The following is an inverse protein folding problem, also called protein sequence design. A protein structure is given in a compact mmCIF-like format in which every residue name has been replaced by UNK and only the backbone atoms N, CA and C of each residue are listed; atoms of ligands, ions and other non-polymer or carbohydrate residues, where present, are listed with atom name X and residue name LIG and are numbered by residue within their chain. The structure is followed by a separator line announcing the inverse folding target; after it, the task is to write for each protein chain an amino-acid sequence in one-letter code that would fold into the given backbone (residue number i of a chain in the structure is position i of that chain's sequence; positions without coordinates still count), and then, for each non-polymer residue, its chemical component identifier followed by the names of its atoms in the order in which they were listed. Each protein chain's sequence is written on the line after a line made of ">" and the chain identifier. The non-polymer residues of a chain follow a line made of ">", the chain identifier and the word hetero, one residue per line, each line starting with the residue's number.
data_IF_602418389580
#
_entry.id   IF_602418389580
#
_cell.length_a   1.000
_cell.length_b   1.000
_cell.length_c   1.000
_cell.angle_alpha   90.00
_cell.angle_beta   90.00
_cell.angle_gamma   90.00
#
_symmetry.space_group_name_H-M   'P 1'
#
loop_
_entity.id
_entity.type
_entity.pdbx_description
1 polymer ?
#
# COMPACT_ATOMS: atom_id res chain seq x y z
N UNK A 1 4.45 31.94 -77.07
CA UNK A 1 3.85 30.95 -77.04
C UNK A 1 5.14 29.68 -76.95
N UNK A 2 4.93 28.81 -75.16
CA UNK A 2 4.42 28.33 -74.01
C UNK A 2 5.63 28.30 -73.43
N UNK A 3 5.03 29.23 -72.16
CA UNK A 3 5.99 28.50 -70.83
C UNK A 3 5.53 27.03 -70.60
N UNK A 4 6.56 25.97 -70.93
CA UNK A 4 5.69 24.89 -71.23
C UNK A 4 4.56 24.23 -69.90
N UNK A 5 2.73 23.66 -70.40
CA UNK A 5 2.35 23.60 -69.53
C UNK A 5 3.03 22.41 -68.76
N UNK A 6 4.15 21.46 -69.48
CA UNK A 6 4.70 20.61 -68.60
C UNK A 6 5.54 21.01 -67.10
N UNK A 7 5.96 22.47 -67.50
CA UNK A 7 6.95 23.07 -66.40
C UNK A 7 6.04 23.30 -65.08
N UNK A 8 4.78 23.63 -65.17
CA UNK A 8 4.02 23.92 -64.49
C UNK A 8 3.48 22.76 -63.71
N UNK A 9 2.91 21.68 -64.53
CA UNK A 9 2.73 20.72 -63.33
C UNK A 9 3.80 19.95 -62.91
N UNK A 10 4.89 19.76 -63.23
CA UNK A 10 6.41 19.40 -62.40
C UNK A 10 6.24 19.94 -61.26
N UNK A 11 6.60 21.86 -60.96
CA UNK A 11 6.60 22.21 -60.07
C UNK A 11 4.95 22.19 -59.30
N UNK A 12 3.60 21.88 -59.89
CA UNK A 12 2.71 21.74 -58.95
C UNK A 12 2.98 20.00 -58.40
N UNK A 13 3.12 19.35 -59.50
CA UNK A 13 3.77 18.05 -58.56
C UNK A 13 4.93 18.17 -57.40
N UNK A 14 5.86 18.55 -57.77
CA UNK A 14 6.85 18.44 -57.07
C UNK A 14 6.70 19.42 -55.73
N UNK A 15 5.89 20.61 -55.39
CA UNK A 15 4.94 21.39 -54.65
C UNK A 15 4.22 20.47 -53.78
N UNK A 16 3.55 19.74 -54.14
CA UNK A 16 2.62 18.43 -53.16
C UNK A 16 3.37 17.98 -52.69
N UNK A 17 4.28 16.88 -53.41
CA UNK A 17 5.19 15.86 -52.51
C UNK A 17 5.94 16.80 -51.66
N UNK A 18 6.41 18.22 -51.58
CA UNK A 18 6.98 18.32 -50.82
C UNK A 18 5.99 18.93 -49.33
N UNK A 19 5.02 19.30 -49.83
CA UNK A 19 4.09 19.49 -48.91
C UNK A 19 3.40 17.97 -47.72
N UNK A 20 3.28 17.37 -49.27
CA UNK A 20 2.92 15.62 -48.16
C UNK A 20 4.07 15.40 -47.34
N UNK A 21 5.55 15.19 -47.60
CA UNK A 21 6.60 14.74 -47.18
C UNK A 21 6.93 15.73 -46.05
N UNK A 22 6.74 16.96 -45.74
CA UNK A 22 6.92 17.94 -44.67
C UNK A 22 5.74 17.37 -43.61
N UNK A 23 4.46 17.18 -44.34
CA UNK A 23 3.27 16.84 -43.38
C UNK A 23 3.18 15.66 -42.62
N UNK A 24 4.32 14.68 -43.07
CA UNK A 24 4.06 13.04 -43.21
C UNK A 24 5.79 13.24 -41.32
N UNK A 25 6.53 14.29 -42.09
CA UNK A 25 7.20 14.17 -41.12
C UNK A 25 6.69 15.10 -39.61
N UNK A 26 5.85 15.68 -40.22
CA UNK A 26 5.96 16.57 -38.31
C UNK A 26 5.19 15.84 -38.01
N UNK A 27 3.84 14.75 -38.57
CA UNK A 27 3.08 14.04 -37.90
C UNK A 27 3.87 13.13 -37.10
N UNK A 28 4.99 12.50 -37.34
CA UNK A 28 5.61 11.27 -37.35
C UNK A 28 6.39 11.71 -36.17
N UNK A 29 7.54 13.28 -36.33
CA UNK A 29 8.12 13.73 -35.32
C UNK A 29 6.89 13.89 -33.93
N UNK A 30 5.29 14.38 -33.95
CA UNK A 30 5.13 13.85 -32.86
C UNK A 30 4.44 13.12 -32.25
N UNK A 31 4.14 12.32 -33.37
CA UNK A 31 4.34 10.62 -32.66
C UNK A 31 4.83 10.37 -31.97
N UNK A 32 6.17 10.56 -32.08
CA UNK A 32 7.70 9.85 -31.51
C UNK A 32 7.74 10.90 -30.33
N UNK A 33 7.41 11.87 -29.78
CA UNK A 33 7.54 12.81 -28.69
C UNK A 33 6.19 12.29 -27.39
N UNK A 34 5.60 12.40 -28.15
CA UNK A 34 3.88 11.52 -27.26
C UNK A 34 4.29 10.25 -26.97
N UNK A 35 4.70 9.70 -27.71
CA UNK A 35 5.49 8.20 -27.27
C UNK A 35 6.07 8.23 -26.47
N UNK A 36 7.32 9.26 -26.26
CA UNK A 36 8.19 8.51 -25.46
C UNK A 36 7.87 9.58 -23.63
N UNK A 37 6.74 10.58 -24.08
CA UNK A 37 6.37 10.90 -22.88
C UNK A 37 5.49 10.17 -22.38
N UNK A 38 4.95 8.99 -22.81
CA UNK A 38 4.26 8.19 -22.52
C UNK A 38 4.82 6.66 -21.58
N UNK A 39 6.00 6.76 -21.98
CA UNK A 39 6.83 5.91 -22.04
C UNK A 39 7.34 6.35 -20.42
N UNK A 40 7.88 7.57 -19.99
CA UNK A 40 8.61 8.12 -18.90
C UNK A 40 6.99 8.15 -17.81
N UNK A 41 6.08 8.71 -18.44
CA UNK A 41 4.96 8.31 -17.79
C UNK A 41 4.87 6.81 -16.93
N UNK A 42 4.85 6.51 -17.37
CA UNK A 42 4.61 4.64 -16.64
C UNK A 42 5.57 4.27 -16.25
N UNK A 43 7.02 5.06 -16.53
CA UNK A 43 8.01 4.89 -15.69
C UNK A 43 7.77 5.33 -14.49
N UNK A 44 7.31 6.50 -14.20
CA UNK A 44 6.69 7.07 -13.14
C UNK A 44 6.13 6.31 -12.13
N UNK A 45 4.99 5.82 -12.84
CA UNK A 45 3.67 5.45 -12.26
C UNK A 45 4.38 3.91 -11.45
N UNK A 46 5.47 3.13 -12.07
CA UNK A 46 5.95 2.00 -11.83
C UNK A 46 6.76 2.21 -10.16
N UNK A 47 7.80 3.30 -10.87
CA UNK A 47 8.32 3.96 -9.65
C UNK A 47 7.58 4.18 -8.45
N UNK A 48 6.74 4.77 -8.51
CA UNK A 48 5.59 5.11 -7.71
C UNK A 48 5.27 4.07 -7.04
N UNK A 49 4.22 2.88 -7.81
CA UNK A 49 4.11 1.90 -7.03
C UNK A 49 4.95 0.83 -6.58
N UNK A 50 6.21 0.58 -6.98
CA UNK A 50 7.20 -0.27 -6.20
C UNK A 50 7.45 0.85 -4.92
N UNK A 51 7.26 2.08 -4.81
CA UNK A 51 7.72 2.74 -3.16
C UNK A 51 6.50 2.72 -2.56
N UNK A 52 5.17 2.66 -2.89
CA UNK A 52 4.07 2.67 -2.38
C UNK A 52 4.56 0.91 -1.87
N UNK A 53 4.57 0.01 -2.43
CA UNK A 53 4.33 -1.41 -1.94
C UNK A 53 5.46 -1.38 -0.58
N UNK A 54 6.74 -1.01 -0.94
CA UNK A 54 8.00 -1.36 -0.10
C UNK A 54 7.18 -0.55 1.73
N UNK A 55 6.33 0.83 1.42
CA UNK A 55 6.23 1.38 2.33
C UNK A 55 4.71 0.56 3.04
N UNK A 56 4.25 -0.01 2.37
CA UNK A 56 2.95 -1.10 2.86
C UNK A 56 3.76 -1.89 3.46
N UNK A 57 4.60 -2.82 2.77
CA UNK A 57 5.88 -3.33 3.70
C UNK A 57 6.40 -3.25 5.21
N UNK A 58 6.68 -2.20 4.94
CA UNK A 58 7.62 -1.64 6.58
C UNK A 58 6.37 -1.27 7.36
N UNK A 59 5.34 -1.10 7.01
CA UNK A 59 3.84 -0.95 7.68
C UNK A 59 3.56 -2.16 8.64
N UNK A 60 3.37 -2.95 7.53
CA UNK A 60 3.28 -4.29 8.04
C UNK A 60 3.84 -4.44 9.27
N UNK A 61 5.57 -4.67 8.47
CA UNK A 61 6.21 -5.12 9.86
C UNK A 61 6.53 -4.64 10.75
N UNK A 62 5.93 -3.41 11.00
CA UNK A 62 6.26 -2.38 12.12
C UNK A 62 4.55 -3.02 13.30
N UNK A 63 3.88 -3.28 12.38
CA UNK A 63 2.53 -3.68 13.16
C UNK A 63 3.01 -5.01 13.61
N UNK A 64 3.58 -6.02 13.01
CA UNK A 64 4.09 -7.07 13.50
C UNK A 64 4.68 -7.14 14.57
N UNK A 65 6.08 -6.21 14.89
CA UNK A 65 6.42 -5.95 16.04
C UNK A 65 5.82 -5.40 17.08
N UNK A 66 4.60 -4.80 16.75
CA UNK A 66 4.22 -3.69 17.61
C UNK A 66 3.10 -4.74 18.13
N UNK A 67 2.52 -5.70 17.66
CA UNK A 67 1.69 -6.54 18.23
C UNK A 67 2.64 -7.74 19.39
N UNK A 68 3.76 -8.19 18.83
CA UNK A 68 4.86 -8.67 19.44
C UNK A 68 5.07 -8.44 21.27
N UNK A 69 5.11 -6.81 21.00
CA UNK A 69 5.00 -5.91 21.80
C UNK A 69 3.89 -5.96 23.04
N UNK A 70 2.93 -5.57 21.94
CA UNK A 70 2.04 -5.88 22.72
C UNK A 70 1.03 -7.34 23.64
N UNK A 71 1.73 -8.70 22.73
CA UNK A 71 1.37 -9.45 23.46
C UNK A 71 2.03 -9.92 24.84
N UNK A 72 3.39 -9.78 24.29
CA UNK A 72 4.65 -9.81 25.73
C UNK A 72 4.36 -8.96 26.91
N UNK A 73 3.49 -7.46 26.80
CA UNK A 73 3.34 -6.95 27.62
C UNK A 73 1.75 -7.42 28.75
N UNK A 74 0.77 -8.02 27.53
CA UNK A 74 -0.47 -8.64 28.18
C UNK A 74 0.47 -10.00 28.67
N UNK A 75 1.34 -10.64 28.37
CA UNK A 75 1.34 -11.92 29.51
C UNK A 75 2.29 -11.19 30.51
N UNK A 76 3.13 -10.43 30.33
CA UNK A 76 3.39 -9.84 32.13
C UNK A 76 2.50 -9.49 32.93
N UNK A 77 1.67 -8.68 32.80
CA UNK A 77 0.10 -8.13 33.58
C UNK A 77 -0.30 -9.43 33.85
N UNK A 78 -0.31 -10.64 33.16
CA UNK A 78 -1.65 -11.25 33.76
C UNK A 78 -0.26 -11.96 34.99
N UNK A 79 0.93 -12.50 34.99
CA UNK A 79 2.70 -12.88 35.40
C UNK A 79 2.11 -12.25 37.25
N UNK A 80 2.35 -11.09 36.46
CA UNK A 80 1.63 -10.07 37.75
C UNK A 80 0.14 -10.29 38.78
N UNK A 81 -0.66 -10.04 38.01
CA UNK A 81 -1.92 -10.55 38.68
C UNK A 81 -1.85 -11.52 39.35
N UNK A 82 -1.39 -12.86 38.63
CA UNK A 82 -1.81 -14.27 39.50
C UNK A 82 -1.02 -14.39 40.00
N UNK A 83 0.68 -14.08 40.34
CA UNK A 83 1.33 -13.71 41.55
C UNK A 83 0.73 -13.21 42.48
N UNK A 84 0.28 -12.11 42.76
CA UNK A 84 -0.19 -11.20 43.64
C UNK A 84 -1.91 -11.85 43.96
N UNK A 85 -2.74 -12.62 43.77
CA UNK A 85 -3.84 -13.11 43.47
C UNK A 85 -3.57 -14.54 44.27
N UNK A 86 -2.49 -15.59 43.89
CA UNK A 86 -2.28 -16.78 44.45
C UNK A 86 -1.93 -16.07 46.31
N UNK A 87 -0.90 -15.14 46.60
CA UNK A 87 -0.63 -14.71 47.66
C UNK A 87 -1.99 -14.02 48.52
N UNK A 88 -2.46 -14.02 48.21
CA UNK A 88 -4.28 -13.18 48.78
C UNK A 88 -5.01 -14.15 48.83
N UNK A 89 -5.22 -15.19 48.31
CA UNK A 89 -5.83 -16.62 48.76
C UNK A 89 -5.50 -17.84 49.96
N UNK A 90 -4.09 -17.01 50.46
CA UNK A 90 -3.61 -17.54 51.56
C UNK A 90 -3.97 -17.39 52.91
N UNK A 91 -4.72 -16.57 53.33
CA UNK A 91 -5.41 -16.11 54.62
C UNK A 91 -6.38 -16.39 55.02
N UNK A 92 -6.36 -17.19 55.98
CA UNK A 92 -7.78 -17.35 56.52
C UNK A 92 -9.40 -16.45 56.21
N UNK A 93 -8.90 -15.42 56.37
CA UNK A 93 -9.68 -14.18 56.86
C UNK A 93 -10.79 -13.61 55.77
N UNK A 94 -10.85 -14.54 54.68
CA UNK A 94 -10.91 -14.42 53.11
C UNK A 94 -12.80 -14.39 53.20
N UNK A 95 -13.04 -15.66 54.03
CA UNK A 95 -14.59 -15.59 54.06
C UNK A 95 -15.32 -14.63 54.70
N UNK A 96 -14.79 -14.46 56.16
CA UNK A 96 -15.34 -12.56 56.82
C UNK A 96 -15.35 -11.21 56.20
N UNK A 97 -14.71 -11.01 55.12
CA UNK A 97 -14.59 -9.78 54.28
C UNK A 97 -16.06 -9.53 53.56
N UNK A 98 -16.39 -10.96 52.97
CA UNK A 98 -17.42 -10.85 52.00
C UNK A 98 -18.61 -10.22 52.34
N UNK A 99 -19.12 -10.09 54.13
CA UNK A 99 -20.45 -10.04 54.19
C UNK A 99 -21.29 -8.40 54.43
N UNK A 100 -19.75 -7.49 54.06
CA UNK A 100 -19.85 -6.10 54.23
C UNK A 100 -20.08 -5.39 52.84
N UNK A 101 -20.77 -5.61 51.71
CA UNK A 101 -20.59 -4.99 50.40
C UNK A 101 -20.33 -3.34 50.22
N UNK A 102 -20.52 -2.77 52.00
CA UNK A 102 -20.73 -1.18 52.04
C UNK A 102 -19.28 -0.70 52.14
N UNK A 103 -18.38 0.28 51.52
CA UNK A 103 -17.33 0.80 51.64
C UNK A 103 -16.03 -0.07 51.46
N UNK A 104 -14.88 0.64 51.17
CA UNK A 104 -13.49 0.16 50.76
C UNK A 104 -12.48 -0.49 51.94
N UNK A 105 -12.81 -1.50 52.56
CA UNK A 105 -12.01 -2.09 52.74
C UNK A 105 -10.54 -2.54 52.19
N UNK A 106 -9.61 -2.09 52.55
CA UNK A 106 -8.12 -2.48 51.70
C UNK A 106 -7.68 -3.61 51.30
N UNK A 107 -9.00 -4.46 51.36
CA UNK A 107 -8.93 -5.76 50.90
C UNK A 107 -9.50 -5.62 49.34
N UNK A 108 -10.68 -4.94 49.60
CA UNK A 108 -11.65 -4.75 48.34
C UNK A 108 -10.83 -4.15 47.16
N UNK A 109 -10.12 -2.65 47.95
CA UNK A 109 -9.37 -1.98 46.61
C UNK A 109 -8.34 -2.75 46.29
N UNK A 110 -7.63 -3.75 47.01
CA UNK A 110 -6.78 -4.49 46.29
C UNK A 110 -7.19 -5.91 45.45
N UNK A 111 -8.37 -6.38 45.74
CA UNK A 111 -8.53 -7.10 44.71
C UNK A 111 -9.28 -6.09 43.54
N UNK A 112 -9.60 -4.67 43.55
CA UNK A 112 -10.10 -4.06 42.23
C UNK A 112 -9.08 -3.54 41.56
N UNK A 113 -8.00 -3.65 42.29
CA UNK A 113 -6.60 -3.18 41.31
C UNK A 113 -6.24 -4.40 40.88
N UNK A 114 -6.13 -5.41 41.49
CA UNK A 114 -5.75 -7.26 40.75
C UNK A 114 -6.82 -7.02 39.49
N UNK A 115 -8.14 -6.61 39.60
CA UNK A 115 -8.95 -7.15 38.70
C UNK A 115 -8.46 -5.93 37.16
N UNK A 116 -8.03 -5.02 37.77
CA UNK A 116 -8.16 -3.72 36.88
C UNK A 116 -6.69 -4.15 36.07
N UNK A 117 -5.60 -4.65 36.06
CA UNK A 117 -4.68 -5.24 35.59
C UNK A 117 -4.69 -6.10 35.02
N UNK A 118 -5.87 -7.00 35.12
CA UNK A 118 -6.12 -8.22 34.38
C UNK A 118 -7.12 -7.93 33.10
N UNK A 119 -7.55 -6.59 33.39
CA UNK A 119 -8.52 -6.10 32.62
C UNK A 119 -7.69 -5.87 31.42
N UNK A 120 -6.47 -4.88 31.80
CA UNK A 120 -4.95 -4.38 30.54
C UNK A 120 -5.11 -5.71 30.16
N UNK A 121 -4.40 -6.43 30.87
CA UNK A 121 -3.98 -7.68 30.00
C UNK A 121 -4.60 -8.45 29.02
N UNK A 122 -6.32 -8.34 28.91
CA UNK A 122 -7.06 -8.78 27.81
C UNK A 122 -7.20 -7.30 27.16
N UNK A 123 -7.20 -6.47 27.28
CA UNK A 123 -6.93 -5.05 26.26
C UNK A 123 -5.98 -5.38 25.61
N UNK A 124 -4.28 -5.68 26.25
CA UNK A 124 -3.26 -5.79 25.13
C UNK A 124 -3.43 -6.73 24.47
N UNK A 125 -3.76 -8.10 25.00
CA UNK A 125 -4.10 -9.31 23.90
C UNK A 125 -4.97 -8.88 22.56
N UNK A 126 -6.26 -7.85 23.09
CA UNK A 126 -7.29 -7.63 22.24
C UNK A 126 -6.35 -7.32 21.17
N UNK A 127 -5.91 -6.04 21.77
CA UNK A 127 -4.93 -4.91 20.97
C UNK A 127 -3.87 -5.53 19.37
N UNK A 128 -3.53 -6.39 20.19
CA UNK A 128 -2.03 -7.51 19.62
C UNK A 128 -3.02 -8.20 18.10
N UNK A 129 -4.03 -8.78 18.65
CA UNK A 129 -5.24 -9.78 17.83
C UNK A 129 -5.49 -8.51 16.19
N UNK A 130 -6.01 -7.45 17.14
CA UNK A 130 -6.08 -6.47 16.18
C UNK A 130 -5.67 -5.88 15.24
N UNK A 131 -3.83 -6.09 15.79
CA UNK A 131 -2.73 -5.52 14.74
C UNK A 131 -2.64 -6.52 13.64
N UNK A 132 -2.74 -7.93 14.17
CA UNK A 132 -2.55 -9.09 13.20
C UNK A 132 -3.96 -9.66 12.60
N UNK A 133 -4.65 -9.54 12.34
CA UNK A 133 -5.90 -9.90 12.08
C UNK A 133 -6.62 -9.21 10.96
N UNK A 134 -6.51 -7.54 11.85
CA UNK A 134 -7.09 -6.72 10.91
C UNK A 134 -6.58 -5.90 10.18
N UNK A 135 -5.33 -5.11 10.82
CA UNK A 135 -4.30 -4.18 10.14
C UNK A 135 -3.54 -4.65 9.32
N UNK A 136 -3.03 -5.72 9.93
CA UNK A 136 -1.86 -6.05 9.04
C UNK A 136 -3.02 -6.88 7.27
N UNK A 137 -3.47 -7.95 8.28
CA UNK A 137 -4.58 -8.21 6.52
C UNK A 137 -4.98 -7.18 5.92
N UNK A 138 -5.72 -6.19 6.30
CA UNK A 138 -5.71 -4.56 5.13
C UNK A 138 -4.74 -4.52 4.33
N UNK A 139 -3.68 -3.92 5.17
CA UNK A 139 -2.12 -3.80 4.68
C UNK A 139 -2.20 -4.77 3.65
N UNK A 140 -2.19 -5.86 3.34
CA UNK A 140 -1.99 -7.18 2.77
C UNK A 140 -2.96 -6.43 1.35
N UNK A 141 -3.87 -6.79 1.80
CA UNK A 141 -4.75 -6.66 0.40
C UNK A 141 -4.68 -5.26 -0.27
N UNK A 142 -4.56 -4.49 0.26
CA UNK A 142 -4.25 -2.77 0.14
C UNK A 142 -2.73 -3.24 -1.47
N UNK A 143 -1.95 -3.77 -0.89
CA UNK A 143 -0.48 -4.58 -1.11
C UNK A 143 -0.78 -4.90 -2.58
N UNK A 144 -1.75 -6.67 -2.26
CA UNK A 144 -2.22 -6.90 -3.51
C UNK A 144 -2.56 -6.14 -4.52
N UNK A 145 -3.82 -5.21 -4.31
CA UNK A 145 -4.32 -4.68 -5.34
C UNK A 145 -3.33 -3.87 -6.21
N UNK A 146 -2.38 -2.95 -5.41
CA UNK A 146 -1.53 -2.36 -6.29
C UNK A 146 -0.54 -2.74 -7.08
N UNK A 147 -0.04 -4.18 -6.48
CA UNK A 147 0.24 -4.86 -7.73
C UNK A 147 -0.32 -5.31 -8.77
N UNK A 148 -1.64 -5.76 -8.24
CA UNK A 148 -2.57 -6.07 -9.54
C UNK A 148 -2.98 -4.58 -10.54
N UNK A 149 -3.29 -3.43 -9.96
CA UNK A 149 -3.54 -2.43 -10.60
C UNK A 149 -2.61 -2.14 -11.53
N UNK A 150 -0.68 -2.37 -11.06
CA UNK A 150 0.06 -1.96 -12.09
C UNK A 150 0.35 -3.19 -13.03
N UNK A 151 -0.01 -3.93 -13.23
CA UNK A 151 0.35 -5.59 -13.79
C UNK A 151 -0.83 -5.14 -15.11
N UNK A 152 -2.33 -4.42 -14.85
CA UNK A 152 -3.64 -4.60 -16.11
C UNK A 152 -2.60 -2.95 -16.37
N UNK A 153 -2.18 -2.00 -15.80
CA UNK A 153 -1.44 -1.02 -16.69
C UNK A 153 -0.62 -1.44 -17.84
N UNK A 154 0.00 -2.01 -17.02
CA UNK A 154 1.48 -2.49 -17.70
C UNK A 154 0.56 -3.20 -19.11
N UNK A 155 -0.29 -4.38 -19.08
CA UNK A 155 -0.60 -5.02 -19.26
C UNK A 155 -1.83 -4.38 -21.08
N UNK A 156 -2.31 -2.98 -20.61
CA UNK A 156 -3.25 -2.56 -21.52
C UNK A 156 -2.02 -1.63 -22.38
N UNK A 157 -1.14 -1.16 -22.24
CA UNK A 157 -0.21 -0.97 -23.21
C UNK A 157 0.48 -1.31 -24.21
N UNK A 158 0.50 -2.78 -24.56
CA UNK A 158 0.36 -3.40 -25.68
C UNK A 158 0.44 -2.66 -27.06
N UNK A 159 -0.77 -2.30 -26.80
CA UNK A 159 -1.37 -1.65 -27.87
C UNK A 159 -0.24 -0.04 -28.54
N UNK A 160 0.25 0.08 -27.50
CA UNK A 160 0.92 1.47 -27.74
C UNK A 160 2.16 0.89 -28.42
N UNK A 161 2.68 -0.42 -27.67
CA UNK A 161 4.09 -0.86 -28.03
C UNK A 161 4.61 -1.65 -29.32
N UNK A 162 3.57 -2.33 -29.91
CA UNK A 162 3.38 -3.24 -30.87
C UNK A 162 3.61 -2.39 -32.18
N UNK A 163 3.61 -0.66 -32.12
CA UNK A 163 4.14 -0.17 -33.23
C UNK A 163 5.70 0.24 -33.75
N UNK A 164 5.94 -0.55 -32.26
CA UNK A 164 7.52 0.08 -32.25
C UNK A 164 8.22 -1.00 -32.98
N UNK A 165 7.87 -2.51 -33.05
CA UNK A 165 8.09 -3.11 -34.90
C UNK A 165 7.89 -2.81 -36.15
N UNK A 166 7.17 -1.68 -35.94
CA UNK A 166 6.79 -0.71 -37.63
C UNK A 166 8.04 0.46 -37.86
N UNK A 167 8.80 -0.09 -37.66
CA UNK A 167 10.17 1.06 -38.19
C UNK A 167 10.14 0.75 -39.72
N UNK A 168 9.60 1.08 -40.63
CA UNK A 168 9.38 0.74 -42.23
C UNK A 168 11.85 1.18 -42.48
N UNK A 169 12.36 -0.22 -43.29
CA UNK A 169 13.37 0.45 -43.44
C UNK A 169 13.26 1.58 -44.25
N UNK A 170 15.05 2.52 -43.68
CA UNK A 170 14.90 3.53 -44.40
C UNK A 170 15.48 2.58 -45.86
N UNK A 171 15.07 2.86 -46.96
CA UNK A 171 15.38 2.60 -48.11
C UNK A 171 15.15 3.82 -49.00
#
# INVERSE_FOLDING_TARGET
>A
MCVNMSDWFTVCLSIIVCVYTLIIRDALCLCVDVRAQLVEQQRCLEQQTEMRVQLLQDLQDFFRKKAEIETEYSRNLEKLAERFMAKTRSTKDHQQYKKDQNLLSPVNCWYLLLNQVRRESKDHATLSDLYLNNVITRLTHISDDSARLLKRVSQSQPLLMHVSQMTFPRE
#
